data_IF_469492715825
#
_entry.id   IF_469492715825
#
_cell.length_a   1.000
_cell.length_b   1.000
_cell.length_c   1.000
_cell.angle_alpha   90.00
_cell.angle_beta   90.00
_cell.angle_gamma   90.00
#
_symmetry.space_group_name_H-M   'P 1'
#
loop_
_entity.id
_entity.type
_entity.pdbx_description
1 polymer ?
#
# COMPACT_ATOMS: atom_id res chain seq x y z
N UNK A 1 -10.09 -36.29 8.54
CA UNK A 1 -11.29 -35.76 7.85
C UNK A 1 -10.35 -34.23 7.26
N UNK A 2 -10.66 -34.66 5.97
CA UNK A 2 -10.64 -32.82 5.43
C UNK A 2 -11.69 -32.03 5.38
N UNK A 3 -12.10 -31.21 6.30
CA UNK A 3 -12.66 -30.39 6.51
C UNK A 3 -12.49 -29.33 5.90
N UNK A 4 -12.78 -28.75 4.42
CA UNK A 4 -13.22 -27.95 3.28
C UNK A 4 -11.94 -27.04 3.20
N UNK A 5 -11.19 -27.34 2.78
CA UNK A 5 -11.29 -25.90 1.97
C UNK A 5 -11.37 -25.09 1.59
N UNK A 6 -12.30 -24.66 1.63
CA UNK A 6 -13.93 -24.32 1.20
C UNK A 6 -13.73 -22.77 0.61
N UNK A 7 -13.32 -22.07 1.04
CA UNK A 7 -13.69 -20.73 -0.16
C UNK A 7 -12.54 -19.41 -0.08
N UNK A 8 -11.33 -20.10 0.70
CA UNK A 8 -10.33 -18.49 0.66
C UNK A 8 -9.38 -19.29 0.31
N UNK A 9 -8.58 -18.86 -1.20
CA UNK A 9 -7.19 -19.05 -1.31
C UNK A 9 -6.16 -18.00 -0.50
N UNK A 10 -6.49 -17.45 0.30
CA UNK A 10 -5.72 -16.62 1.18
C UNK A 10 -6.29 -15.36 2.08
N UNK A 11 -5.93 -14.88 2.71
CA UNK A 11 -6.33 -14.12 4.04
C UNK A 11 -5.14 -12.80 3.87
N UNK A 12 -5.87 -11.72 3.52
CA UNK A 12 -5.48 -10.23 3.89
C UNK A 12 -5.18 -9.56 5.05
N UNK A 13 -3.71 -9.46 5.66
CA UNK A 13 -3.02 -8.99 6.72
C UNK A 13 -3.35 -7.01 6.39
N UNK A 14 -4.40 -6.21 7.32
CA UNK A 14 -4.54 -4.96 7.06
C UNK A 14 -4.53 -4.28 8.40
N UNK A 15 -3.97 -3.11 8.50
CA UNK A 15 -4.15 -2.69 9.82
C UNK A 15 -3.13 -2.33 10.40
N UNK A 16 -3.20 -0.73 10.40
CA UNK A 16 -2.49 0.27 11.49
C UNK A 16 -1.25 0.03 12.05
N UNK A 17 -0.54 1.10 11.72
CA UNK A 17 0.77 1.57 12.27
C UNK A 17 1.20 1.75 13.97
N UNK A 18 0.72 1.06 14.87
CA UNK A 18 0.48 0.91 16.00
C UNK A 18 1.34 -0.16 16.66
N UNK A 19 2.69 0.44 17.84
CA UNK A 19 3.37 -0.26 17.83
C UNK A 19 3.01 -2.07 19.08
N UNK A 20 1.46 -1.87 19.22
CA UNK A 20 1.31 -3.17 19.85
C UNK A 20 0.56 -4.26 18.86
N UNK A 21 0.00 -3.64 17.56
CA UNK A 21 -0.76 -5.07 16.71
C UNK A 21 0.44 -5.22 16.41
N UNK A 22 1.61 -4.92 16.01
CA UNK A 22 3.21 -5.62 15.28
C UNK A 22 3.59 -6.77 15.72
N UNK A 23 3.75 -6.98 17.26
CA UNK A 23 4.20 -7.86 18.09
C UNK A 23 3.45 -9.49 17.95
N UNK A 24 2.03 -9.33 17.40
CA UNK A 24 1.24 -10.52 17.27
C UNK A 24 1.34 -10.96 15.72
N UNK A 25 1.69 -10.39 14.70
CA UNK A 25 1.26 -10.69 13.40
C UNK A 25 2.43 -11.50 13.07
N UNK A 26 3.38 -11.57 13.35
CA UNK A 26 4.35 -12.55 12.90
C UNK A 26 3.75 -14.16 12.95
N UNK A 27 3.16 -14.16 14.61
CA UNK A 27 3.29 -15.55 15.16
C UNK A 27 1.67 -16.22 14.31
N UNK A 28 0.87 -14.77 14.45
CA UNK A 28 -0.67 -15.15 13.90
C UNK A 28 -0.21 -15.35 12.15
N UNK A 29 0.50 -14.52 11.65
CA UNK A 29 0.75 -14.75 10.17
C UNK A 29 1.50 -16.08 10.05
N UNK A 30 2.33 -16.74 10.91
CA UNK A 30 2.83 -18.13 10.92
C UNK A 30 1.49 -19.72 10.84
N UNK A 31 0.81 -19.37 11.85
CA UNK A 31 -0.40 -20.40 11.92
C UNK A 31 -1.61 -19.92 10.58
N UNK A 32 -1.59 -19.08 10.25
CA UNK A 32 -1.79 -18.94 8.62
C UNK A 32 -1.43 -19.77 8.02
N UNK A 33 0.08 -19.48 7.59
CA UNK A 33 0.79 -20.17 6.66
C UNK A 33 0.79 -21.90 6.91
N UNK A 34 0.77 -22.55 8.27
CA UNK A 34 0.49 -23.37 8.42
C UNK A 34 -1.08 -24.18 8.48
N UNK A 35 -1.61 -23.52 8.38
CA UNK A 35 -3.68 -23.96 7.47
C UNK A 35 -3.40 -23.78 6.25
N UNK A 36 -2.34 -23.53 5.14
CA UNK A 36 -2.11 -23.93 4.04
C UNK A 36 -2.63 -22.23 3.33
N UNK A 37 -3.11 -21.22 3.74
CA UNK A 37 -3.28 -20.36 3.27
C UNK A 37 -2.12 -19.31 2.72
N UNK A 38 -2.74 -18.54 1.81
CA UNK A 38 -1.48 -17.71 1.11
C UNK A 38 -1.88 -15.72 1.83
N UNK A 39 -0.61 -15.36 2.11
CA UNK A 39 -1.43 -14.16 3.21
C UNK A 39 -1.08 -12.73 1.96
N UNK A 40 -1.54 -12.54 1.93
CA UNK A 40 -1.49 -10.73 1.55
C UNK A 40 -1.10 -9.85 2.71
N UNK A 41 -0.11 -8.82 2.69
CA UNK A 41 -0.14 -8.03 3.77
C UNK A 41 -0.08 -6.55 2.80
N UNK A 42 -1.33 -5.99 3.75
CA UNK A 42 -1.53 -4.43 3.19
C UNK A 42 -0.81 -3.25 4.80
N UNK A 43 0.16 -2.63 4.17
CA UNK A 43 1.03 -1.86 4.82
C UNK A 43 1.27 -0.17 4.62
N UNK A 44 1.53 0.40 5.72
CA UNK A 44 1.72 2.08 5.22
C UNK A 44 2.88 2.38 4.80
N UNK A 45 3.82 1.14 5.20
CA UNK A 45 5.66 1.61 5.33
C UNK A 45 6.13 2.24 6.03
N UNK A 46 5.43 2.33 7.56
CA UNK A 46 6.27 2.97 8.38
C UNK A 46 6.99 2.25 9.40
N UNK A 47 6.91 1.17 9.01
CA UNK A 47 7.87 -0.02 9.90
C UNK A 47 8.55 -0.85 9.31
N UNK A 48 9.63 -0.37 8.40
CA UNK A 48 10.32 -1.51 8.13
C UNK A 48 11.33 -2.47 8.47
N UNK A 49 11.45 -2.34 9.74
CA UNK A 49 11.94 -3.35 10.24
C UNK A 49 11.09 -4.82 10.60
N UNK A 50 10.05 -4.71 10.73
CA UNK A 50 8.82 -5.57 10.72
C UNK A 50 8.37 -6.11 9.64
N UNK A 51 8.90 -5.22 8.19
CA UNK A 51 8.50 -5.57 7.26
C UNK A 51 9.70 -6.74 6.62
N UNK A 52 10.71 -6.42 7.19
CA UNK A 52 11.76 -6.99 6.70
C UNK A 52 11.83 -8.34 6.85
N UNK A 53 11.52 -8.53 8.65
CA UNK A 53 11.66 -9.31 9.31
C UNK A 53 10.52 -10.74 9.00
N UNK A 54 9.32 -10.18 8.82
CA UNK A 54 8.02 -11.36 8.03
C UNK A 54 8.43 -11.71 6.64
N UNK A 55 9.04 -10.80 5.95
CA UNK A 55 9.88 -11.17 4.09
C UNK A 55 10.88 -12.22 4.74
N UNK A 56 11.90 -11.66 5.62
CA UNK A 56 12.97 -12.58 5.62
C UNK A 56 12.45 -14.45 6.41
N UNK A 57 10.98 -14.59 6.89
CA UNK A 57 10.58 -15.58 7.26
C UNK A 57 9.82 -16.04 6.54
N UNK A 58 9.52 -15.52 5.14
CA UNK A 58 8.65 -16.49 4.55
C UNK A 58 7.39 -15.89 4.65
N UNK A 59 6.56 -15.61 5.34
CA UNK A 59 5.25 -15.17 5.94
C UNK A 59 4.43 -14.29 5.31
N UNK A 60 4.57 -13.98 3.84
CA UNK A 60 4.00 -12.99 3.20
C UNK A 60 3.96 -13.36 1.67
N UNK A 61 2.80 -13.87 0.92
CA UNK A 61 2.63 -14.02 -0.36
C UNK A 61 2.83 -12.73 -1.47
N UNK A 62 2.14 -11.58 -0.51
CA UNK A 62 1.69 -10.31 -1.61
C UNK A 62 1.97 -8.76 -0.90
N UNK A 63 2.84 -8.37 -1.23
CA UNK A 63 2.78 -7.01 -0.45
C UNK A 63 1.62 -5.75 -1.14
N UNK A 64 0.96 -5.20 -0.30
CA UNK A 64 0.95 -3.80 -1.08
C UNK A 64 0.75 -2.65 -0.22
N UNK A 65 1.52 -1.79 -0.44
CA UNK A 65 1.80 -0.43 0.35
C UNK A 65 1.63 0.99 -0.38
N UNK A 66 0.90 1.41 0.90
CA UNK A 66 0.21 3.07 0.82
C UNK A 66 1.33 3.75 0.55
N UNK A 67 1.65 4.14 -1.13
CA UNK A 67 2.14 5.59 -0.83
C UNK A 67 1.44 6.61 -0.61
N UNK A 68 1.54 7.20 -0.01
CA UNK A 68 -0.03 8.19 0.28
C UNK A 68 0.54 9.48 -0.56
N UNK A 69 1.73 10.35 -0.47
CA UNK A 69 1.67 11.91 -1.38
C UNK A 69 3.24 11.66 -1.20
N UNK A 70 3.90 12.67 -2.70
CA UNK A 70 5.50 12.99 -2.63
C UNK A 70 6.24 13.28 -1.38
N UNK A 71 6.86 12.62 -0.73
CA UNK A 71 8.19 13.01 -0.13
C UNK A 71 8.24 14.58 0.50
N UNK A 72 8.25 15.63 -0.02
CA UNK A 72 8.20 16.76 0.67
C UNK A 72 6.43 17.29 0.75
N UNK A 73 5.81 16.65 1.03
CA UNK A 73 4.60 17.07 1.44
C UNK A 73 3.84 16.06 2.33
N UNK A 74 4.39 14.61 2.22
CA UNK A 74 4.24 13.50 2.90
C UNK A 74 3.15 13.57 4.43
N UNK A 75 4.05 14.42 5.46
CA UNK A 75 3.54 14.42 6.88
C UNK A 75 2.67 15.36 6.66
N UNK A 76 2.68 16.56 5.65
CA UNK A 76 1.34 17.24 5.48
C UNK A 76 0.17 16.13 5.27
N UNK A 77 0.47 15.74 3.88
CA UNK A 77 -0.85 14.99 3.68
C UNK A 77 -1.24 14.23 5.19
N UNK A 78 -0.64 12.97 5.36
CA UNK A 78 -0.89 11.80 6.36
C UNK A 78 -1.51 12.67 7.71
N UNK A 79 -1.02 13.90 7.53
CA UNK A 79 -1.63 14.64 8.87
C UNK A 79 -0.79 13.77 9.94
N UNK A 80 0.58 13.81 10.50
CA UNK A 80 1.27 12.66 11.02
C UNK A 80 2.82 13.18 11.25
N UNK A 81 3.43 13.12 11.72
CA UNK A 81 4.78 13.10 12.09
C UNK A 81 5.05 11.89 11.83
N UNK A 82 5.55 11.24 10.05
CA UNK A 82 6.06 10.37 10.07
C UNK A 82 7.83 10.12 9.86
N UNK A 83 8.45 9.35 9.82
CA UNK A 83 10.07 9.28 9.61
C UNK A 83 9.93 8.92 7.97
N UNK A 84 10.44 9.95 6.96
CA UNK A 84 10.10 9.69 5.44
C UNK A 84 11.35 8.44 5.44
N UNK A 85 12.29 8.42 6.39
CA UNK A 85 13.62 7.16 5.86
C UNK A 85 12.73 6.05 5.93
N UNK A 86 12.09 5.82 7.13
CA UNK A 86 11.43 4.26 7.16
C UNK A 86 10.26 4.08 5.96
N UNK A 87 9.68 5.22 5.42
CA UNK A 87 9.20 4.98 3.62
C UNK A 87 9.74 4.71 2.81
N UNK A 88 10.93 5.37 2.64
CA UNK A 88 11.66 4.78 1.54
C UNK A 88 12.65 3.43 1.94
N UNK A 89 12.90 3.57 3.18
CA UNK A 89 13.44 1.97 3.33
C UNK A 89 12.45 0.76 3.38
N UNK A 90 11.04 1.08 3.35
CA UNK A 90 10.41 0.04 3.46
C UNK A 90 9.76 -0.47 1.76
N UNK A 91 10.01 0.74 1.25
CA UNK A 91 9.82 0.88 -0.40
C UNK A 91 10.79 -0.14 -0.75
N UNK A 92 11.89 0.33 -0.86
CA UNK A 92 12.85 -0.57 -1.42
C UNK A 92 13.25 -2.16 -1.05
N UNK A 93 12.53 -2.32 0.57
CA UNK A 93 12.84 -3.51 0.87
C UNK A 93 11.61 -4.32 0.32
N UNK A 94 10.67 -4.09 -0.15
CA UNK A 94 9.60 -4.60 -0.96
C UNK A 94 9.79 -4.92 -2.12
N UNK A 95 10.77 -4.28 -3.12
CA UNK A 95 11.14 -3.72 -4.41
C UNK A 95 12.42 -5.24 -4.43
N UNK A 96 13.19 -5.35 -3.54
CA UNK A 96 14.50 -6.06 -3.49
C UNK A 96 13.60 -7.48 -2.81
N UNK A 97 12.31 -7.69 -2.21
CA UNK A 97 11.72 -8.86 -1.35
C UNK A 97 11.91 -10.16 -2.48
N UNK A 98 11.97 -9.84 -3.82
CA UNK A 98 11.19 -10.89 -4.95
C UNK A 98 10.09 -11.84 -4.53
N UNK A 99 8.56 -10.83 -3.50
CA UNK A 99 7.80 -11.06 -3.60
C UNK A 99 6.73 -10.03 -4.51
N UNK A 100 5.61 -10.74 -4.86
CA UNK A 100 4.86 -9.73 -5.93
C UNK A 100 4.37 -8.52 -4.85
N UNK A 101 4.04 -7.56 -5.51
CA UNK A 101 3.76 -6.39 -4.92
C UNK A 101 3.34 -5.55 -6.08
N UNK A 102 2.14 -4.69 -4.87
CA UNK A 102 1.70 -2.96 -5.75
C UNK A 102 1.90 -2.31 -4.45
N UNK A 103 2.42 -0.84 -5.25
CA UNK A 103 2.25 0.16 -4.39
C UNK A 103 0.40 1.03 -4.74
N UNK A 104 0.41 1.47 -4.05
CA UNK A 104 -0.86 2.40 -3.91
C UNK A 104 -1.05 3.56 -3.70
N UNK A 105 -1.51 4.37 -4.09
CA UNK A 105 -1.79 6.27 -4.13
C UNK A 105 -3.42 6.49 -4.41
N UNK A 106 -4.09 6.81 -2.95
CA UNK A 106 -5.83 6.97 -2.68
C UNK A 106 -6.01 8.38 -2.94
N UNK A 107 -6.15 9.03 -4.28
CA UNK A 107 -6.17 10.34 -4.74
C UNK A 107 -7.43 10.96 -4.27
N UNK A 108 -6.85 11.89 -2.90
CA UNK A 108 -8.28 12.92 -2.43
C UNK A 108 -7.46 14.19 -3.45
N UNK A 109 -8.26 14.83 -4.10
CA UNK A 109 -8.40 16.10 -5.11
C UNK A 109 -8.03 16.85 -4.30
N UNK A 110 -8.13 17.49 -3.06
CA UNK A 110 -7.93 18.76 -2.05
C UNK A 110 -5.99 18.43 -1.40
N UNK A 111 -5.85 17.44 -1.31
CA UNK A 111 -4.54 17.16 -1.17
C UNK A 111 -3.63 16.78 -2.11
N UNK A 112 -4.01 16.07 -3.50
CA UNK A 112 -3.25 15.65 -4.16
C UNK A 112 -3.04 16.76 -5.66
N UNK A 113 -2.24 17.25 -6.38
CA UNK A 113 -2.60 17.56 -7.84
C UNK A 113 -2.50 16.54 -8.84
N UNK A 114 -2.36 16.64 -9.92
CA UNK A 114 -1.98 15.79 -11.00
C UNK A 114 -0.31 15.47 -10.73
N UNK A 115 0.44 16.76 -10.77
CA UNK A 115 1.33 16.91 -10.52
C UNK A 115 2.20 16.15 -9.53
N UNK A 116 1.32 16.04 -8.42
CA UNK A 116 2.03 15.35 -7.17
C UNK A 116 2.16 13.40 -7.37
N UNK A 117 0.64 12.89 -8.17
CA UNK A 117 0.80 11.60 -8.92
C UNK A 117 2.09 11.40 -9.26
N UNK A 118 2.60 12.52 -10.15
CA UNK A 118 3.92 12.01 -11.18
C UNK A 118 4.88 12.08 -10.55
N UNK A 119 5.22 12.92 -9.30
CA UNK A 119 6.19 13.03 -8.23
C UNK A 119 6.38 11.58 -8.00
N UNK A 120 5.54 11.50 -7.61
CA UNK A 120 5.47 9.81 -6.71
C UNK A 120 5.47 8.84 -7.42
N UNK A 121 5.42 8.74 -8.68
CA UNK A 121 5.66 7.69 -9.61
C UNK A 121 7.10 8.21 -9.90
N UNK A 122 8.13 9.03 -10.18
CA UNK A 122 9.18 9.48 -10.12
C UNK A 122 10.24 9.01 -8.66
N UNK A 123 9.37 8.97 -7.84
CA UNK A 123 10.19 8.51 -6.46
C UNK A 123 9.93 7.31 -5.98
N UNK A 124 9.25 6.31 -6.73
CA UNK A 124 8.66 4.84 -6.52
C UNK A 124 9.86 4.29 -7.37
N UNK A 125 10.06 5.40 -8.43
CA UNK A 125 10.55 4.73 -9.95
C UNK A 125 10.15 3.29 -10.80
N UNK A 126 10.67 2.65 -11.30
CA UNK A 126 10.44 1.28 -11.95
C UNK A 126 9.53 0.07 -10.61
N UNK A 127 8.81 -0.42 -11.17
CA UNK A 127 8.22 -1.56 -10.06
C UNK A 127 6.96 -2.74 -10.62
N UNK A 128 6.47 -3.03 -9.46
CA UNK A 128 5.38 -4.35 -10.67
C UNK A 128 4.13 -3.70 -10.35
N UNK A 129 3.56 -2.91 -9.75
CA UNK A 129 2.16 -2.77 -10.42
C UNK A 129 2.10 -1.24 -9.28
N UNK A 130 1.62 -0.33 -10.21
CA UNK A 130 1.38 1.21 -9.55
C UNK A 130 -0.01 1.10 -9.64
N UNK A 131 -1.16 1.41 -7.94
CA UNK A 131 -2.34 1.25 -8.11
C UNK A 131 -3.32 2.54 -8.01
N UNK A 132 -3.46 3.55 -8.82
CA UNK A 132 -3.89 4.51 -8.66
C UNK A 132 -5.50 4.67 -7.85
N UNK A 133 -6.18 4.64 -6.61
CA UNK A 133 -7.32 4.62 -6.38
C UNK A 133 -8.28 5.77 -5.92
N UNK A 134 -9.30 5.74 -6.41
CA UNK A 134 -10.24 6.61 -6.28
C UNK A 134 -10.34 6.97 -4.95
N UNK A 135 -10.81 8.11 -3.78
CA UNK A 135 -11.43 8.25 -2.75
C UNK A 135 -12.59 7.97 -2.69
N UNK A 136 -13.08 7.58 -1.73
CA UNK A 136 -14.65 7.02 -1.18
C UNK A 136 -14.74 7.78 0.16
N UNK A 137 -15.66 9.57 0.31
CA UNK A 137 -15.72 10.13 1.09
C UNK A 137 -16.61 9.31 1.83
N UNK A 138 -17.57 8.32 2.02
CA UNK A 138 -18.69 7.62 2.64
C UNK A 138 -18.09 6.44 3.56
N UNK A 139 -16.26 6.23 3.23
CA UNK A 139 -15.40 5.47 4.15
C UNK A 139 -13.99 6.37 5.26
N UNK A 140 -14.47 7.61 5.39
CA UNK A 140 -13.63 8.16 5.99
C UNK A 140 -13.77 7.94 7.97
N UNK A 141 -12.85 8.61 8.14
CA UNK A 141 -13.18 8.12 9.86
C UNK A 141 -13.09 9.57 10.22
N UNK A 142 -12.35 10.81 9.17
CA UNK A 142 -12.40 12.22 9.73
C UNK A 142 -13.63 13.12 8.73
N UNK A 143 -14.27 13.50 9.44
CA UNK A 143 -15.75 14.13 9.33
C UNK A 143 -14.99 15.07 7.83
N UNK A 144 -14.04 15.57 7.87
CA UNK A 144 -14.04 17.11 7.52
C UNK A 144 -13.52 16.44 5.83
N UNK A 145 -13.13 15.27 5.63
CA UNK A 145 -13.34 14.31 4.25
C UNK A 145 -14.45 13.66 3.61
N UNK A 146 -15.85 14.04 4.09
CA UNK A 146 -16.65 13.79 3.63
C UNK A 146 -17.52 14.79 2.56
N UNK A 147 -16.45 15.47 2.84
CA UNK A 147 -16.60 17.20 1.38
C UNK A 147 -15.59 16.88 0.45
N UNK A 148 -14.48 16.05 0.53
CA UNK A 148 -13.75 15.52 -0.85
C UNK A 148 -13.50 15.10 -1.65
N UNK A 149 -13.31 15.14 -3.10
CA UNK A 149 -13.74 14.32 -3.97
C UNK A 149 -12.12 13.84 -4.45
N UNK A 150 -12.44 13.13 -5.74
CA UNK A 150 -11.27 12.52 -6.33
C UNK A 150 -11.53 13.82 -7.90
N UNK A 151 -10.13 13.29 -8.03
CA UNK A 151 -10.10 14.15 -9.84
C UNK A 151 -11.74 13.55 -10.41
N UNK A 152 -11.75 13.77 -11.63
CA UNK A 152 -12.47 13.72 -12.80
C UNK A 152 -12.07 12.16 -13.57
N UNK A 153 -12.98 11.24 -13.95
CA UNK A 153 -12.77 10.06 -14.26
C UNK A 153 -11.94 10.57 -15.79
N UNK A 154 -11.65 11.60 -16.28
CA UNK A 154 -11.01 11.53 -17.67
C UNK A 154 -9.16 12.32 -16.46
N UNK A 155 -9.17 13.04 -15.99
CA UNK A 155 -7.92 13.10 -14.96
C UNK A 155 -7.67 12.29 -14.55
N UNK A 156 -8.02 11.30 -14.02
CA UNK A 156 -7.91 9.72 -13.44
C UNK A 156 -7.38 8.76 -14.44
N UNK A 157 -7.92 8.92 -15.33
CA UNK A 157 -7.50 8.41 -16.87
C UNK A 157 -6.26 8.62 -17.60
N UNK A 158 -6.00 9.69 -17.09
CA UNK A 158 -4.85 10.80 -18.23
C UNK A 158 -3.87 10.33 -17.01
N UNK A 159 -3.74 10.19 -15.44
CA UNK A 159 -3.02 10.00 -14.62
C UNK A 159 -2.24 8.30 -15.34
N UNK A 160 -3.17 7.55 -15.97
CA UNK A 160 -2.50 6.14 -15.85
C UNK A 160 -1.91 6.07 -17.36
N UNK A 161 -2.30 6.90 -18.09
CA UNK A 161 -1.68 6.90 -19.32
C UNK A 161 -0.28 7.60 -19.82
N UNK A 162 0.30 8.32 -18.71
CA UNK A 162 1.13 9.48 -18.58
C UNK A 162 2.73 8.92 -18.33
N UNK A 163 3.06 7.54 -18.12
CA UNK A 163 3.83 6.50 -17.44
C UNK A 163 3.83 5.33 -18.45
N UNK A 164 3.26 5.15 -19.12
CA UNK A 164 3.37 4.25 -19.49
C UNK A 164 4.71 3.42 -19.83
N UNK A 165 5.02 2.16 -19.44
CA UNK A 165 6.52 1.43 -19.06
C UNK A 165 7.43 1.75 -18.18
N UNK A 166 6.97 2.37 -16.99
CA UNK A 166 7.68 2.51 -15.66
C UNK A 166 7.43 0.92 -14.95
N UNK A 167 6.08 1.34 -14.88
CA UNK A 167 5.29 -0.15 -14.04
C UNK A 167 5.12 -1.30 -15.05
N UNK A 168 4.77 -2.63 -14.57
CA UNK A 168 4.89 -3.50 -15.48
C UNK A 168 3.22 -3.48 -15.57
N UNK A 169 2.74 -3.38 -14.77
CA UNK A 169 1.03 -2.63 -14.59
C UNK A 169 0.46 -1.73 -13.64
N UNK A 170 -0.18 -0.81 -14.61
CA UNK A 170 -0.94 0.72 -13.66
C UNK A 170 -2.48 0.14 -14.03
N UNK A 171 -2.91 0.32 -13.02
CA UNK A 171 -4.41 0.40 -12.51
C UNK A 171 -4.98 1.61 -11.56
N UNK A 172 -6.19 1.23 -11.91
CA UNK A 172 -6.92 2.63 -11.59
C UNK A 172 -7.80 1.31 -11.11
N UNK A 173 -8.32 1.49 -9.32
CA UNK A 173 -9.34 0.90 -9.03
C UNK A 173 -10.77 2.49 -8.23
#
# INVERSE_FOLDING_TARGET
>A
MNVGKAFLDGIVITGGGTYNSIQICPELMKKIKELGYKIKLDTNGTNPTMLRRVIDQGLVDYIAMDYKAPLNKYNEVVRADVNLHDIVESMETIKNSGIEYEFRTTIVEQLLSPVDVEIIKAEIGSGEKYCIQKFNPTKTLDKDFLKCSTFSPQIMQNLINTTKGVFKEEILR
#
